data_IF_142095980685
#
_entry.id   IF_142095980685
#
_cell.length_a   1.000
_cell.length_b   1.000
_cell.length_c   1.000
_cell.angle_alpha   90.00
_cell.angle_beta   90.00
_cell.angle_gamma   90.00
#
_symmetry.space_group_name_H-M   'P 1'
#
loop_
_entity.id
_entity.type
_entity.pdbx_description
1 polymer ?
#
# COMPACT_ATOMS: atom_id res chain seq x y z
N UNK A 1 -21.70 -12.19 -57.82
CA UNK A 1 -21.89 -13.42 -57.47
C UNK A 1 -20.82 -13.59 -56.10
N UNK A 2 -22.29 -14.20 -55.00
CA UNK A 2 -22.02 -14.63 -53.47
C UNK A 2 -22.10 -13.11 -52.68
N UNK A 3 -23.67 -12.99 -52.70
CA UNK A 3 -24.92 -13.67 -51.79
C UNK A 3 -24.53 -13.09 -50.15
N UNK A 4 -25.23 -12.64 -49.84
CA UNK A 4 -25.93 -12.42 -48.27
C UNK A 4 -25.22 -12.48 -46.77
N UNK A 5 -25.46 -11.75 -45.54
CA UNK A 5 -26.97 -11.50 -45.30
C UNK A 5 -26.69 -10.55 -44.16
N UNK A 6 -27.58 -9.52 -44.26
CA UNK A 6 -27.78 -8.83 -43.38
C UNK A 6 -29.01 -9.90 -42.38
N UNK A 7 -28.93 -9.94 -40.54
CA UNK A 7 -30.04 -10.80 -40.11
C UNK A 7 -30.37 -9.91 -38.35
N UNK A 8 -31.14 -9.21 -39.10
CA UNK A 8 -31.75 -8.97 -37.64
C UNK A 8 -32.64 -9.81 -37.04
N UNK A 9 -32.24 -10.56 -35.56
CA UNK A 9 -33.07 -11.61 -34.96
C UNK A 9 -33.50 -10.59 -33.99
N UNK A 10 -34.57 -9.74 -33.90
CA UNK A 10 -35.51 -9.84 -32.83
C UNK A 10 -35.61 -11.02 -31.88
N UNK A 11 -35.40 -11.42 -31.34
CA UNK A 11 -36.20 -12.51 -29.62
C UNK A 11 -36.28 -11.95 -28.66
N UNK A 12 -37.48 -11.37 -28.44
CA UNK A 12 -38.22 -11.16 -27.11
C UNK A 12 -37.83 -12.39 -26.11
N UNK A 13 -37.02 -12.52 -25.08
CA UNK A 13 -36.95 -13.17 -24.06
C UNK A 13 -36.62 -12.59 -22.46
N UNK A 14 -37.92 -12.34 -22.06
CA UNK A 14 -38.02 -11.31 -20.94
C UNK A 14 -37.12 -12.63 -19.58
N UNK A 15 -36.16 -12.51 -19.65
CA UNK A 15 -35.65 -13.38 -18.32
C UNK A 15 -34.79 -12.40 -17.19
N UNK A 16 -35.16 -12.02 -16.41
CA UNK A 16 -34.79 -11.73 -15.24
C UNK A 16 -33.82 -12.32 -14.69
N UNK A 17 -32.48 -11.03 -14.60
CA UNK A 17 -31.39 -11.24 -14.27
C UNK A 17 -30.58 -9.98 -14.15
N UNK A 18 -30.42 -9.39 -12.77
CA UNK A 18 -29.53 -7.81 -13.06
C UNK A 18 -28.10 -8.56 -13.47
N UNK A 19 -27.62 -7.86 -14.49
CA UNK A 19 -26.63 -7.98 -14.81
C UNK A 19 -25.82 -6.72 -14.38
N UNK A 20 -25.06 -7.52 -13.41
CA UNK A 20 -23.95 -6.82 -12.71
C UNK A 20 -22.98 -5.82 -13.46
N UNK A 21 -23.49 -4.66 -14.49
CA UNK A 21 -22.22 -4.38 -14.62
C UNK A 21 -21.17 -4.41 -13.93
N UNK A 22 -19.51 -4.41 -14.58
CA UNK A 22 -18.78 -4.00 -13.57
C UNK A 22 -18.43 -2.75 -13.40
N UNK A 23 -18.58 -2.05 -12.31
CA UNK A 23 -18.27 -0.27 -11.82
C UNK A 23 -16.86 -0.51 -12.37
N UNK A 24 -16.26 -0.11 -13.18
CA UNK A 24 -14.89 0.28 -13.56
C UNK A 24 -14.50 2.07 -12.36
N UNK A 25 -13.80 1.70 -11.10
CA UNK A 25 -13.42 2.20 -10.55
C UNK A 25 -12.10 3.02 -11.39
N UNK A 26 -11.78 4.60 -10.95
CA UNK A 26 -11.51 5.37 -11.65
C UNK A 26 -9.74 5.56 -11.87
N UNK A 27 -9.57 4.36 -12.63
CA UNK A 27 -7.68 4.10 -12.64
C UNK A 27 -7.42 5.24 -13.03
N UNK A 28 -6.42 5.96 -11.96
CA UNK A 28 -5.98 7.59 -12.46
C UNK A 28 -3.83 7.20 -12.14
N UNK A 29 -3.42 6.52 -12.63
CA UNK A 29 -2.15 6.58 -13.11
C UNK A 29 -1.88 7.80 -13.82
N UNK A 30 -0.82 8.70 -12.95
CA UNK A 30 -0.49 9.65 -13.65
C UNK A 30 1.19 9.88 -13.21
N UNK A 31 1.86 8.68 -14.11
CA UNK A 31 3.32 8.74 -14.38
C UNK A 31 4.00 9.93 -15.48
N UNK A 32 4.92 10.88 -14.97
CA UNK A 32 5.70 11.56 -15.47
C UNK A 32 6.88 10.90 -15.60
N UNK A 33 7.51 9.96 -16.31
CA UNK A 33 8.73 9.05 -16.21
C UNK A 33 9.83 10.09 -16.84
N UNK A 34 11.03 10.21 -16.16
CA UNK A 34 12.35 10.20 -17.16
C UNK A 34 12.50 8.84 -16.86
N UNK A 35 13.83 8.44 -17.80
CA UNK A 35 14.52 7.19 -18.04
C UNK A 35 14.21 6.06 -17.00
N UNK A 36 13.03 4.87 -16.84
CA UNK A 36 13.72 3.98 -16.05
C UNK A 36 12.82 3.54 -15.05
N UNK A 37 12.03 4.37 -14.59
CA UNK A 37 10.65 4.31 -13.44
C UNK A 37 9.68 3.55 -14.64
N UNK A 38 9.23 2.81 -13.54
CA UNK A 38 7.68 1.81 -13.66
C UNK A 38 6.96 2.54 -12.56
N UNK A 39 5.37 2.59 -13.49
CA UNK A 39 4.22 2.23 -12.03
C UNK A 39 3.17 1.30 -12.79
N UNK A 40 3.03 0.55 -11.26
CA UNK A 40 1.95 -0.81 -11.82
C UNK A 40 0.70 -0.53 -10.83
N UNK A 41 -0.59 -0.62 -11.18
CA UNK A 41 -1.94 -0.65 -10.75
C UNK A 41 -2.74 -1.75 -11.28
N UNK A 42 -2.88 -3.04 -10.21
CA UNK A 42 -4.23 -4.13 -10.37
C UNK A 42 -5.38 -3.80 -9.34
N UNK A 43 -6.49 -3.89 -10.29
CA UNK A 43 -7.49 -3.84 -8.66
C UNK A 43 -8.65 -5.10 -9.41
N UNK A 44 -9.39 -5.94 -8.78
CA UNK A 44 -10.36 -6.74 -8.49
C UNK A 44 -11.14 -6.23 -7.81
N UNK A 45 -12.19 -5.79 -7.95
CA UNK A 45 -13.20 -6.14 -7.66
C UNK A 45 -13.71 -4.54 -7.28
N UNK A 46 -14.88 -3.83 -6.74
CA UNK A 46 -16.29 -2.97 -6.80
C UNK A 46 -15.45 -1.73 -6.23
N UNK A 47 -15.68 -0.33 -7.11
CA UNK A 47 -14.75 0.95 -6.12
C UNK A 47 -13.68 0.91 -5.32
N UNK A 48 -12.41 0.25 -6.00
CA UNK A 48 -11.09 0.26 -5.62
C UNK A 48 -10.32 2.13 -5.86
N UNK A 49 -9.89 2.43 -5.18
CA UNK A 49 -8.93 4.06 -5.73
C UNK A 49 -7.91 3.50 -5.63
N UNK A 50 -7.00 3.55 -6.39
CA UNK A 50 -5.63 3.45 -6.33
C UNK A 50 -5.06 4.80 -6.96
N UNK A 51 -3.73 5.51 -6.50
CA UNK A 51 -2.64 6.32 -6.83
C UNK A 51 -1.77 6.17 -7.16
N UNK A 52 -0.99 5.93 -8.21
CA UNK A 52 0.89 6.08 -8.19
C UNK A 52 1.33 7.33 -8.56
N UNK A 53 2.23 7.81 -7.81
CA UNK A 53 2.97 9.29 -8.10
C UNK A 53 4.12 9.54 -7.94
N UNK A 54 5.38 8.98 -9.48
CA UNK A 54 6.43 8.76 -9.44
C UNK A 54 7.39 9.62 -10.36
N UNK A 55 8.11 10.63 -8.92
CA UNK A 55 9.25 11.95 -9.96
C UNK A 55 10.54 11.04 -10.16
N UNK A 56 11.01 10.22 -9.47
CA UNK A 56 12.51 9.31 -9.20
C UNK A 56 12.73 8.70 -10.17
N UNK A 57 14.15 9.03 -10.77
CA UNK A 57 14.69 8.15 -11.88
C UNK A 57 14.97 6.19 -11.08
N UNK A 58 14.32 5.22 -11.89
CA UNK A 58 15.10 4.33 -11.55
C UNK A 58 13.48 3.75 -10.85
N UNK A 59 12.74 4.08 -10.30
CA UNK A 59 11.46 3.79 -8.90
C UNK A 59 10.62 2.80 -9.90
N UNK A 60 10.29 1.64 -8.72
CA UNK A 60 9.43 0.41 -8.96
C UNK A 60 7.70 1.01 -7.95
N UNK A 61 6.61 1.20 -8.47
CA UNK A 61 6.02 1.05 -6.94
C UNK A 61 4.64 0.52 -7.70
N UNK A 62 4.15 -0.74 -6.94
CA UNK A 62 3.25 -1.22 -7.11
C UNK A 62 1.75 -0.76 -6.28
N UNK A 63 0.52 -1.00 -6.66
CA UNK A 63 -0.39 -1.18 -6.15
C UNK A 63 -1.28 -2.33 -6.28
N UNK A 64 -1.63 -2.98 -6.09
CA UNK A 64 -2.53 -4.79 -6.00
C UNK A 64 -3.72 -4.26 -4.86
N UNK A 65 -4.99 -4.24 -5.55
CA UNK A 65 -5.94 -4.28 -4.22
C UNK A 65 -6.90 -5.50 -4.96
N UNK A 66 -7.70 -6.37 -4.36
CA UNK A 66 -8.48 -7.24 -4.04
C UNK A 66 -9.64 -7.29 -3.29
N UNK A 67 -10.89 -6.60 -3.43
CA UNK A 67 -11.96 -6.51 -2.80
C UNK A 67 -12.77 -5.18 -3.23
N UNK A 68 -13.37 -4.69 -2.06
CA UNK A 68 -14.28 -3.59 -2.62
C UNK A 68 -13.61 -2.36 -1.64
N UNK A 69 -13.81 -1.16 -2.18
CA UNK A 69 -13.82 0.53 -1.61
C UNK A 69 -12.31 0.33 -0.94
N UNK A 70 -11.36 -0.34 -1.19
CA UNK A 70 -10.25 0.05 -0.40
C UNK A 70 -9.08 1.08 -1.65
N UNK A 71 -8.51 1.85 -0.31
CA UNK A 71 -7.71 2.78 -1.60
C UNK A 71 -6.52 2.94 -1.16
N UNK A 72 -6.03 3.05 -1.70
CA UNK A 72 -4.21 3.26 -1.79
C UNK A 72 -3.15 4.46 -2.56
N UNK A 73 -2.80 5.15 -2.00
CA UNK A 73 -2.03 5.97 -2.55
C UNK A 73 -0.56 5.71 -2.10
N UNK A 74 0.31 6.02 -2.95
CA UNK A 74 1.68 6.08 -3.20
C UNK A 74 2.30 7.32 -3.79
N UNK A 75 3.47 7.75 -3.09
CA UNK A 75 4.13 8.69 -3.98
C UNK A 75 5.84 8.48 -3.37
N UNK A 76 6.40 8.56 -4.36
CA UNK A 76 7.94 8.45 -4.73
C UNK A 76 8.88 9.43 -5.29
N UNK A 77 8.92 10.37 -4.41
CA UNK A 77 9.81 11.34 -4.63
C UNK A 77 11.43 11.39 -4.64
N UNK A 78 11.90 10.44 -4.24
CA UNK A 78 13.51 10.10 -3.83
C UNK A 78 14.19 10.94 -5.30
N UNK A 79 15.06 10.81 -4.99
CA UNK A 79 16.78 11.33 -6.24
C UNK A 79 17.20 10.19 -6.48
N UNK A 80 16.51 8.91 -5.85
CA UNK A 80 17.24 7.35 -6.57
C UNK A 80 16.27 6.20 -6.20
N UNK A 81 16.73 5.13 -6.49
CA UNK A 81 15.95 4.06 -6.42
C UNK A 81 14.54 4.24 -4.97
N UNK A 82 13.89 4.13 -5.69
CA UNK A 82 12.26 3.98 -4.41
C UNK A 82 11.61 3.11 -5.01
N UNK A 83 11.33 1.89 -3.90
CA UNK A 83 10.63 0.74 -4.25
C UNK A 83 9.57 0.67 -3.24
N UNK A 84 8.16 1.14 -3.82
CA UNK A 84 6.96 0.98 -3.08
C UNK A 84 5.65 -0.03 -3.35
N UNK A 85 5.41 -1.48 -2.82
CA UNK A 85 4.52 -1.70 -2.98
C UNK A 85 3.26 -2.01 -1.95
N UNK A 86 2.11 -1.79 -2.33
CA UNK A 86 0.78 -2.31 -1.38
C UNK A 86 0.27 -3.20 -2.03
N UNK A 87 -0.48 -3.98 -0.79
CA UNK A 87 -1.33 -5.12 -1.38
C UNK A 87 -2.49 -5.32 -0.17
N UNK A 88 -3.39 -5.13 -0.67
CA UNK A 88 -5.03 -4.67 0.02
C UNK A 88 -6.02 -5.85 -0.39
N UNK A 89 -6.14 -6.55 0.46
CA UNK A 89 -7.28 -7.14 0.34
C UNK A 89 -8.29 -7.90 1.20
N UNK A 90 -9.40 -7.13 0.95
CA UNK A 90 -11.06 -7.08 1.50
C UNK A 90 -11.45 -6.09 1.53
N UNK A 91 -12.48 -5.08 2.38
CA UNK A 91 -12.88 -4.22 2.76
C UNK A 91 -12.53 -3.13 2.74
N UNK A 92 -12.70 -2.16 2.05
CA UNK A 92 -12.79 -0.79 3.00
C UNK A 92 -11.23 0.11 3.75
N UNK A 93 -9.90 -1.33 3.26
CA UNK A 93 -8.43 -0.77 3.46
C UNK A 93 -8.15 0.59 2.75
N UNK A 94 -7.53 0.99 3.72
CA UNK A 94 -6.55 2.36 3.84
C UNK A 94 -4.85 2.15 3.60
N UNK A 95 -4.60 2.62 2.56
CA UNK A 95 -2.61 2.37 2.57
C UNK A 95 -2.49 3.74 1.99
N UNK A 96 -1.40 4.74 2.55
CA UNK A 96 -0.38 5.56 2.46
C UNK A 96 0.66 5.75 2.29
N UNK A 97 1.52 5.60 1.15
CA UNK A 97 2.92 5.38 1.09
C UNK A 97 3.84 6.60 0.39
N UNK A 98 4.65 7.37 1.13
CA UNK A 98 5.72 8.53 0.72
C UNK A 98 6.92 7.92 1.38
N UNK A 99 7.77 8.17 -0.29
CA UNK A 99 9.22 7.90 -0.01
C UNK A 99 9.99 9.19 -0.56
N UNK A 100 10.61 9.99 0.07
CA UNK A 100 11.75 11.04 -0.34
C UNK A 100 13.03 11.32 0.09
N UNK A 101 13.78 11.91 -0.55
CA UNK A 101 15.06 12.12 -0.08
C UNK A 101 16.27 11.27 -1.20
N UNK A 102 17.04 10.99 -0.43
CA UNK A 102 17.87 10.13 -1.40
C UNK A 102 18.25 8.94 -0.63
N UNK A 103 18.73 7.48 -0.97
CA UNK A 103 19.27 6.37 -0.44
C UNK A 103 18.03 5.23 -1.85
N UNK A 104 18.61 4.33 -1.59
CA UNK A 104 17.58 3.08 -1.25
C UNK A 104 16.26 3.09 -0.45
N UNK A 105 15.08 3.36 -0.95
CA UNK A 105 14.00 3.82 -0.03
C UNK A 105 12.88 2.15 -1.03
N UNK A 106 12.95 1.15 0.34
CA UNK A 106 12.14 0.06 -0.04
C UNK A 106 10.95 0.24 0.97
N UNK A 107 9.50 -0.13 0.35
CA UNK A 107 8.36 -0.02 1.38
C UNK A 107 7.17 -1.28 0.94
N UNK A 108 7.26 -1.69 2.11
CA UNK A 108 5.86 -3.04 1.67
C UNK A 108 4.88 -2.22 2.48
N UNK A 109 3.47 -2.35 2.04
CA UNK A 109 2.41 -2.54 2.93
C UNK A 109 1.57 -3.75 2.65
N UNK A 110 1.25 -4.10 3.88
CA UNK A 110 -0.16 -5.32 3.27
C UNK A 110 -0.94 -5.40 4.07
N UNK A 111 -2.22 -5.08 3.74
CA UNK A 111 -2.94 -4.96 4.67
C UNK A 111 -4.36 -5.82 4.69
N UNK A 112 -5.07 -7.26 4.97
CA UNK A 112 -5.96 -8.05 4.99
C UNK A 112 -7.22 -8.24 6.25
N UNK A 113 -8.41 -7.99 5.36
CA UNK A 113 -9.28 -7.89 6.52
C UNK A 113 -10.41 -6.80 5.90
N UNK A 114 -10.43 -5.81 6.53
CA UNK A 114 -11.21 -4.92 6.81
C UNK A 114 -11.22 -3.59 7.66
N UNK A 115 -11.30 -2.33 6.74
CA UNK A 115 -11.28 -1.20 7.47
C UNK A 115 -9.82 -0.85 8.04
N UNK A 116 -8.34 -1.99 7.72
CA UNK A 116 -6.91 -1.70 8.02
C UNK A 116 -6.55 -0.50 7.48
N UNK A 117 -5.90 0.83 8.35
CA UNK A 117 -5.54 1.99 8.04
C UNK A 117 -3.79 1.68 8.05
N UNK A 118 -3.18 1.67 7.11
CA UNK A 118 -1.73 2.37 7.16
C UNK A 118 -1.34 3.11 6.59
N UNK A 119 -0.36 3.60 7.34
CA UNK A 119 0.50 5.34 6.85
C UNK A 119 2.03 5.32 6.97
N UNK A 120 2.65 4.88 5.83
CA UNK A 120 4.68 4.95 5.96
C UNK A 120 5.05 6.17 5.65
N UNK A 121 5.81 6.70 6.04
CA UNK A 121 6.70 7.67 5.28
C UNK A 121 8.30 8.16 5.78
N UNK A 122 9.00 7.49 4.32
CA UNK A 122 10.37 7.26 4.67
C UNK A 122 10.75 8.50 4.18
N UNK A 123 11.77 9.00 4.75
CA UNK A 123 12.74 10.58 4.21
C UNK A 123 13.92 10.03 4.61
N UNK A 124 14.77 9.70 3.57
CA UNK A 124 16.15 9.65 3.48
C UNK A 124 17.18 10.56 2.97
N UNK A 125 18.56 10.15 3.77
CA UNK A 125 19.70 11.54 3.28
C UNK A 125 20.55 10.66 2.89
N UNK A 126 20.57 9.17 2.39
CA UNK A 126 21.14 7.91 1.63
C UNK A 126 21.19 6.99 2.74
N UNK A 127 22.18 5.74 2.24
CA UNK A 127 21.87 4.64 3.16
C UNK A 127 21.15 3.86 2.21
N UNK A 128 20.04 2.98 2.90
CA UNK A 128 19.03 2.32 2.87
C UNK A 128 17.96 1.64 3.77
N UNK A 129 16.92 2.86 3.40
CA UNK A 129 15.43 2.73 4.59
C UNK A 129 14.82 1.85 4.11
N UNK A 130 14.16 0.53 5.13
CA UNK A 130 13.79 -0.22 4.97
C UNK A 130 12.19 -0.55 5.59
N UNK A 131 11.06 -0.79 5.12
CA UNK A 131 10.08 -0.98 5.77
C UNK A 131 8.95 -2.02 5.36
N UNK A 132 8.24 -2.85 6.11
CA UNK A 132 7.81 -3.71 5.96
C UNK A 132 6.57 -3.77 7.35
N UNK A 133 5.13 -3.59 6.57
CA UNK A 133 4.32 -3.43 7.55
C UNK A 133 3.08 -4.34 7.24
N UNK A 134 2.44 -5.02 8.09
CA UNK A 134 0.97 -5.90 8.16
C UNK A 134 0.19 -5.66 9.08
N UNK A 135 -0.90 -5.83 8.24
CA UNK A 135 -2.11 -5.40 9.17
C UNK A 135 -2.94 -6.60 8.52
N UNK A 136 -3.76 -7.67 9.61
CA UNK A 136 -4.41 -8.77 9.20
C UNK A 136 -5.19 -8.78 10.23
N UNK A 137 -6.77 -8.89 10.52
CA UNK A 137 -7.87 -7.99 10.70
C UNK A 137 -8.99 -7.35 10.55
N UNK A 138 -9.76 -6.69 11.49
CA UNK A 138 -10.27 -5.20 11.10
C UNK A 138 -10.27 -4.00 12.57
N UNK A 139 -10.50 -3.38 11.55
CA UNK A 139 -10.22 -1.99 12.20
C UNK A 139 -8.36 -1.22 12.87
N UNK A 140 -7.34 -2.29 12.39
CA UNK A 140 -6.07 -2.06 12.75
C UNK A 140 -5.35 -0.89 12.28
N UNK A 141 -4.90 0.27 13.25
CA UNK A 141 -4.26 1.40 12.63
C UNK A 141 -2.75 1.15 12.79
N UNK A 142 -1.79 1.53 11.70
CA UNK A 142 -0.25 1.25 12.13
C UNK A 142 0.49 2.68 11.05
N UNK A 143 1.14 3.46 11.50
CA UNK A 143 1.86 4.72 11.30
C UNK A 143 3.49 3.97 11.49
N UNK A 144 4.60 4.20 10.72
CA UNK A 144 5.96 4.50 10.38
C UNK A 144 6.16 5.53 9.76
N UNK A 145 7.13 5.96 10.19
CA UNK A 145 8.11 7.40 10.30
C UNK A 145 9.71 6.78 9.99
N UNK A 146 10.73 7.08 9.21
CA UNK A 146 11.54 6.62 9.36
C UNK A 146 12.08 7.86 8.44
N UNK A 147 13.30 8.58 8.91
CA UNK A 147 13.87 10.11 8.82
C UNK A 147 15.50 9.31 9.45
N UNK A 148 16.42 9.62 7.68
CA UNK A 148 17.71 9.23 8.19
C UNK A 148 18.25 8.49 6.94
N UNK A 149 18.90 7.33 7.84
CA UNK A 149 19.36 6.43 6.71
C UNK A 149 20.29 5.39 7.74
N UNK A 150 19.82 3.50 6.58
CA UNK A 150 19.70 2.46 7.12
C UNK A 150 19.10 1.89 8.60
N UNK A 151 18.07 2.65 8.28
CA UNK A 151 16.94 2.28 9.25
C UNK A 151 16.24 1.06 8.46
N UNK A 152 15.72 0.36 9.06
CA UNK A 152 14.46 -1.00 9.43
C UNK A 152 13.72 -1.27 10.36
N UNK A 153 12.28 -1.51 9.47
CA UNK A 153 11.09 -1.77 10.24
C UNK A 153 10.36 -2.75 9.98
N UNK A 154 9.65 -3.56 10.85
CA UNK A 154 9.11 -4.74 10.60
C UNK A 154 7.70 -4.74 12.14
N UNK A 155 6.33 -4.13 11.31
CA UNK A 155 5.04 -3.20 12.00
C UNK A 155 4.60 -4.73 11.57
N UNK A 156 3.76 -5.37 12.66
CA UNK A 156 2.68 -6.53 12.46
C UNK A 156 1.52 -6.55 13.25
N UNK A 157 0.48 -5.85 12.69
CA UNK A 157 -0.89 -6.40 13.58
C UNK A 157 -1.63 -7.47 13.16
N UNK A 158 -1.77 -8.03 14.27
CA UNK A 158 -2.91 -9.52 13.71
C UNK A 158 -4.06 -9.50 15.24
N UNK A 159 -5.55 -9.75 14.77
CA UNK A 159 -6.82 -9.31 15.27
C UNK A 159 -7.28 -8.15 15.07
N UNK A 160 -8.04 -7.42 16.11
CA UNK A 160 -8.85 -6.31 15.93
C UNK A 160 -8.64 -5.42 16.97
N UNK A 161 -8.88 -3.85 16.17
CA UNK A 161 -8.94 -2.77 17.01
C UNK A 161 -7.56 -1.83 17.03
N UNK A 162 -6.30 -2.62 16.85
CA UNK A 162 -4.94 -2.50 16.78
C UNK A 162 -4.21 -1.77 17.02
N UNK A 163 -3.63 -0.60 17.40
CA UNK A 163 -2.96 0.57 16.62
C UNK A 163 -1.20 0.42 17.30
N UNK A 164 -0.47 0.87 16.22
CA UNK A 164 1.31 0.89 16.34
C UNK A 164 1.58 2.32 15.46
N UNK A 165 2.30 3.29 16.49
CA UNK A 165 2.94 4.33 15.82
C UNK A 165 4.43 3.68 16.17
N UNK A 166 5.79 3.84 14.93
CA UNK A 166 6.71 3.87 15.25
C UNK A 166 7.82 5.19 14.59
N UNK A 167 8.45 5.72 14.81
CA UNK A 167 8.81 6.29 14.45
C UNK A 167 10.86 6.08 14.55
N UNK A 168 11.37 6.11 13.91
CA UNK A 168 13.12 5.92 13.95
C UNK A 168 13.70 7.29 13.15
N UNK A 169 14.46 7.92 13.80
CA UNK A 169 15.21 9.01 13.38
C UNK A 169 16.79 8.78 13.55
N UNK A 170 17.48 9.46 12.76
CA UNK A 170 19.23 9.35 12.34
C UNK A 170 19.19 7.81 11.46
N UNK A 171 20.74 6.82 11.99
CA UNK A 171 20.84 6.17 11.21
C UNK A 171 20.61 4.54 11.94
N UNK A 172 20.74 4.03 11.05
CA UNK A 172 20.77 2.41 11.72
C UNK A 172 20.00 1.62 12.70
N UNK A 173 18.62 2.63 12.95
CA UNK A 173 17.43 1.48 14.01
C UNK A 173 17.26 0.70 12.98
N UNK A 174 17.10 -0.19 14.18
CA UNK A 174 16.15 -1.45 13.98
C UNK A 174 14.82 -1.92 14.98
N UNK A 175 13.74 -2.17 14.37
CA UNK A 175 12.26 -2.22 14.76
C UNK A 175 11.71 -3.51 14.26
N UNK A 176 11.73 -4.34 15.34
CA UNK A 176 10.35 -5.28 14.56
C UNK A 176 9.39 -5.53 16.23
N UNK A 177 8.15 -5.02 15.64
CA UNK A 177 7.13 -4.93 16.52
C UNK A 177 5.78 -6.05 16.04
N UNK A 178 5.11 -6.52 16.70
CA UNK A 178 4.09 -7.49 15.98
C UNK A 178 3.04 -7.84 17.12
N UNK A 179 1.67 -6.55 17.07
CA UNK A 179 0.58 -6.87 18.02
C UNK A 179 -0.34 -7.95 17.92
N UNK A 180 -0.44 -9.26 18.36
CA UNK A 180 -1.11 -10.20 18.77
C UNK A 180 -2.11 -10.31 19.62
N UNK A 181 -3.65 -9.95 19.15
CA UNK A 181 -4.58 -9.76 19.99
C UNK A 181 -4.92 -8.63 19.64
N UNK A 182 -6.36 -8.07 20.16
CA UNK A 182 -7.52 -6.99 20.28
C UNK A 182 -7.06 -6.10 20.97
N UNK A 183 -7.44 -4.79 20.44
CA UNK A 183 -7.86 -3.63 21.75
C UNK A 183 -5.97 -3.64 21.82
N UNK A 184 -4.76 -3.74 21.49
CA UNK A 184 -3.80 -3.69 21.63
C UNK A 184 -3.75 -2.13 21.88
N UNK A 185 -2.74 -1.57 22.87
CA UNK A 185 -3.01 -0.05 22.71
C UNK A 185 -1.73 0.27 21.65
N UNK A 186 -1.34 1.33 21.59
CA UNK A 186 -0.12 2.28 20.85
C UNK A 186 0.80 2.68 21.96
N UNK A 187 1.95 1.91 21.40
CA UNK A 187 3.21 2.26 22.23
C UNK A 187 3.93 3.38 22.04
N UNK A 188 3.76 4.12 20.69
CA UNK A 188 4.50 4.92 19.99
C UNK A 188 5.72 4.84 19.96
N UNK A 189 6.67 3.87 19.25
CA UNK A 189 7.67 3.57 19.77
C UNK A 189 8.47 4.68 18.63
N UNK A 190 9.67 5.30 19.77
CA UNK A 190 10.64 6.08 19.41
C UNK A 190 11.88 5.66 19.17
N UNK A 191 12.99 5.18 18.07
CA UNK A 191 14.10 5.06 18.41
C UNK A 191 15.26 6.07 17.12
N UNK A 192 16.56 6.61 17.97
CA UNK A 192 17.16 7.39 17.65
C UNK A 192 18.74 6.49 17.53
N UNK A 193 19.33 6.31 16.19
CA UNK A 193 20.72 5.85 16.44
C UNK A 193 20.81 4.85 16.90
N UNK A 194 20.99 3.73 15.49
CA UNK A 194 22.04 2.37 15.97
C UNK A 194 20.86 1.44 17.23
N UNK A 195 19.35 2.04 17.84
CA UNK A 195 19.08 1.31 18.45
C UNK A 195 18.34 0.40 17.67
N UNK A 196 18.08 -0.78 18.57
CA UNK A 196 17.41 -2.04 18.22
C UNK A 196 16.44 -2.80 19.39
N UNK A 197 15.43 -2.72 18.92
CA UNK A 197 13.83 -3.17 19.40
C UNK A 197 12.93 -4.30 18.71
N UNK A 198 12.74 -5.21 19.81
CA UNK A 198 11.98 -6.27 19.32
C UNK A 198 10.49 -5.95 20.67
N UNK A 199 9.80 -5.96 19.99
CA UNK A 199 8.50 -5.87 20.79
C UNK A 199 7.06 -6.64 20.33
N UNK A 200 6.88 -7.27 21.60
CA UNK A 200 5.53 -8.48 21.03
C UNK A 200 4.67 -7.70 22.41
N UNK A 201 3.71 -7.69 21.60
CA UNK A 201 2.28 -7.28 22.58
C UNK A 201 1.11 -8.45 22.08
N UNK A 202 0.01 -8.67 23.35
CA UNK A 202 -0.75 -9.78 23.15
C UNK A 202 -1.86 -9.33 24.42
#
# INVERSE_FOLDING_TARGET
MQMTRWGIIAGAMLAMGATMMPAYGQQRVTSSTPLGSSAFVAQIGDTNTASVEQHAARSQSGIRQSGDRNSAFLRAEATSNAIATVVQSGTGNMASGSQSGEGILTLAMVQQGADNRMTAIQTGTGGINAAVMTQIGQGNTATLTQTGSSNQAVLTQSGNDNAMTATQLGGNNMLVWAQQGNDLPDLQITQSGGATGYILQQ
#
